data_IF_993397953816
#
_entry.id   IF_993397953816
#
_cell.length_a   1.000
_cell.length_b   1.000
_cell.length_c   1.000
_cell.angle_alpha   90.00
_cell.angle_beta   90.00
_cell.angle_gamma   90.00
#
_symmetry.space_group_name_H-M   'P 1'
#
loop_
_entity.id
_entity.type
_entity.pdbx_description
1 polymer ?
#
# COMPACT_ATOMS: atom_id res chain seq x y z
N UNK A 1 4.61 16.43 -3.11
CA UNK A 1 3.32 17.19 -2.86
C UNK A 1 3.45 18.76 -3.45
N UNK A 2 4.31 19.58 -3.34
CA UNK A 2 4.84 20.65 -4.77
C UNK A 2 4.15 20.06 -6.05
N UNK A 3 5.22 19.08 -6.72
CA UNK A 3 5.15 18.89 -8.09
C UNK A 3 3.39 18.15 -8.11
N UNK A 4 2.99 17.73 -7.18
CA UNK A 4 1.82 17.58 -7.60
C UNK A 4 0.46 18.56 -7.46
N UNK A 5 1.21 19.43 -6.80
CA UNK A 5 0.10 20.88 -6.32
C UNK A 5 -0.01 21.84 -7.87
N UNK A 6 1.22 21.81 -8.13
CA UNK A 6 1.35 22.68 -9.29
C UNK A 6 1.12 22.03 -10.87
N UNK A 7 1.13 20.94 -10.94
CA UNK A 7 0.89 20.30 -12.21
C UNK A 7 -1.11 20.06 -12.48
N UNK A 8 -1.86 20.47 -11.39
CA UNK A 8 -2.93 21.05 -11.56
C UNK A 8 -3.45 22.27 -11.79
N UNK A 9 -2.38 23.09 -11.99
CA UNK A 9 -2.68 24.28 -12.91
C UNK A 9 -2.23 24.49 -14.11
N UNK A 10 -2.06 23.51 -15.01
CA UNK A 10 -2.19 23.22 -16.32
C UNK A 10 -3.69 23.18 -17.02
N UNK A 11 -4.51 23.82 -17.72
CA UNK A 11 -5.60 23.64 -18.14
C UNK A 11 -5.89 21.69 -18.51
N UNK A 12 -6.11 21.38 -17.12
CA UNK A 12 -6.78 19.93 -17.65
C UNK A 12 -8.12 20.03 -17.37
N UNK A 13 -9.53 20.23 -18.61
CA UNK A 13 -10.71 20.79 -18.85
C UNK A 13 -11.44 19.00 -18.22
N UNK A 14 -11.99 19.05 -17.19
CA UNK A 14 -12.88 18.59 -16.12
C UNK A 14 -11.71 17.52 -15.02
N UNK A 15 -11.75 18.11 -13.66
CA UNK A 15 -12.86 18.64 -13.08
C UNK A 15 -12.53 19.39 -11.78
N UNK A 16 -12.73 20.73 -11.65
CA UNK A 16 -12.77 21.52 -10.03
C UNK A 16 -13.77 20.84 -9.13
N UNK A 17 -14.82 19.99 -9.97
CA UNK A 17 -15.39 19.41 -8.45
C UNK A 17 -15.52 17.87 -7.81
N UNK A 18 -14.18 17.34 -8.32
CA UNK A 18 -13.92 16.08 -7.59
C UNK A 18 -12.86 16.19 -6.72
N UNK A 19 -12.07 17.54 -6.48
CA UNK A 19 -10.90 17.33 -5.79
C UNK A 19 -11.35 18.50 -4.61
N UNK A 20 -12.51 19.34 -4.36
CA UNK A 20 -12.95 19.80 -3.09
C UNK A 20 -14.01 18.97 -2.46
N UNK A 21 -14.46 18.22 -2.78
CA UNK A 21 -15.75 17.55 -2.13
C UNK A 21 -15.23 16.38 -1.34
N UNK A 22 -14.30 15.44 -2.37
CA UNK A 22 -14.10 14.33 -1.84
C UNK A 22 -13.06 14.29 -0.74
N UNK A 23 -11.46 15.30 -1.26
CA UNK A 23 -11.25 15.53 -0.36
C UNK A 23 -10.96 15.57 1.57
N UNK A 24 -12.54 16.10 1.70
CA UNK A 24 -12.45 16.66 2.87
C UNK A 24 -13.79 16.11 3.72
N UNK A 25 -14.66 14.92 3.58
CA UNK A 25 -15.41 14.86 3.80
C UNK A 25 -16.36 13.07 2.76
N UNK A 26 -15.82 12.88 1.82
CA UNK A 26 -15.89 11.52 0.53
C UNK A 26 -15.23 10.98 0.73
N UNK A 27 -13.83 11.18 0.37
CA UNK A 27 -12.39 10.56 -0.13
C UNK A 27 -11.66 9.57 1.01
N UNK A 28 -11.69 10.86 2.24
CA UNK A 28 -11.27 10.15 3.73
C UNK A 28 -12.80 9.30 4.33
N UNK A 29 -14.21 10.09 3.75
CA UNK A 29 -14.76 8.61 4.62
C UNK A 29 -14.77 7.55 3.61
N UNK A 30 -14.18 7.62 1.91
CA UNK A 30 -14.29 6.09 1.68
C UNK A 30 -13.58 5.58 1.97
N UNK A 31 -11.57 5.99 2.39
CA UNK A 31 -11.00 5.55 3.21
C UNK A 31 -11.19 4.96 4.58
N UNK A 32 -12.48 5.41 5.00
CA UNK A 32 -12.74 5.20 6.61
C UNK A 32 -13.79 4.17 6.60
N UNK A 33 -14.68 4.49 5.58
CA UNK A 33 -15.52 3.25 4.62
C UNK A 33 -14.88 2.05 4.05
N UNK A 34 -13.43 1.77 4.19
CA UNK A 34 -12.76 0.58 4.37
C UNK A 34 -13.79 -0.06 5.26
N UNK A 35 -14.79 -0.97 4.70
CA UNK A 35 -15.67 -1.65 5.59
C UNK A 35 -14.56 -2.93 6.23
N UNK A 36 -14.75 -2.86 7.78
CA UNK A 36 -14.06 -3.37 8.74
C UNK A 36 -13.52 -5.04 8.19
N UNK A 37 -12.09 -4.66 7.87
CA UNK A 37 -11.54 -6.16 7.04
C UNK A 37 -11.60 -7.27 8.03
N UNK A 38 -12.90 -7.84 8.18
CA UNK A 38 -13.23 -8.57 8.77
C UNK A 38 -12.60 -10.14 8.91
N UNK A 39 -11.51 -10.12 7.95
CA UNK A 39 -10.43 -11.51 8.02
C UNK A 39 -10.25 -12.37 8.99
N UNK A 40 -10.55 -11.89 10.23
CA UNK A 40 -9.81 -12.84 11.32
C UNK A 40 -11.65 -12.92 12.39
N UNK A 41 -12.41 -12.74 11.97
CA UNK A 41 -13.91 -12.93 12.23
C UNK A 41 -14.47 -14.68 12.26
N UNK A 42 -13.78 -14.95 11.25
CA UNK A 42 -14.14 -16.49 10.71
C UNK A 42 -13.00 -17.19 11.64
N UNK A 43 -12.13 -17.07 11.71
CA UNK A 43 -11.08 -17.63 12.82
C UNK A 43 -11.31 -17.61 14.44
N UNK A 44 -12.23 -16.50 14.72
CA UNK A 44 -12.43 -16.35 16.33
C UNK A 44 -12.98 -17.62 16.75
N UNK A 45 -13.74 -18.75 16.56
CA UNK A 45 -13.95 -19.84 17.24
C UNK A 45 -12.67 -20.70 17.52
N UNK A 46 -11.34 -20.33 16.17
CA UNK A 46 -10.35 -21.31 16.42
C UNK A 46 -9.79 -20.35 18.00
N UNK A 47 -9.34 -19.65 17.30
CA UNK A 47 -8.71 -18.57 18.23
C UNK A 47 -9.43 -18.88 19.60
N UNK A 48 -10.55 -18.44 19.84
CA UNK A 48 -11.06 -19.02 21.14
C UNK A 48 -11.26 -20.15 21.87
N UNK A 49 -11.30 -21.38 21.20
CA UNK A 49 -10.73 -22.59 21.62
C UNK A 49 -9.25 -23.16 21.71
N UNK A 50 -8.35 -22.54 21.07
CA UNK A 50 -6.97 -22.51 21.60
C UNK A 50 -6.14 -21.86 22.79
N UNK A 51 -6.82 -20.45 22.76
CA UNK A 51 -6.21 -19.40 23.69
C UNK A 51 -6.89 -19.93 25.21
N UNK A 52 -8.19 -20.39 25.60
CA UNK A 52 -8.72 -20.89 26.90
C UNK A 52 -7.82 -19.88 27.78
N UNK A 53 -6.98 -20.11 28.44
CA UNK A 53 -6.68 -18.82 29.97
C UNK A 53 -5.42 -18.21 29.26
N UNK A 54 -4.56 -18.06 28.51
CA UNK A 54 -3.31 -17.65 27.61
C UNK A 54 -3.71 -16.13 27.14
N UNK A 55 -3.26 -15.78 26.50
CA UNK A 55 -2.91 -14.46 25.90
C UNK A 55 -2.74 -14.56 24.57
N UNK A 56 -3.58 -14.05 23.80
CA UNK A 56 -3.55 -13.99 21.93
C UNK A 56 -2.12 -13.14 21.91
N UNK A 57 -0.62 -13.25 21.35
CA UNK A 57 0.09 -12.63 20.83
C UNK A 57 -0.17 -11.01 19.74
N UNK A 58 -0.41 -10.58 19.08
CA UNK A 58 -0.58 -10.01 17.99
C UNK A 58 0.93 -9.33 17.84
N UNK A 59 0.94 -9.96 16.38
CA UNK A 59 2.78 -9.47 15.77
C UNK A 59 2.43 -8.25 14.27
N UNK A 60 2.81 -6.91 14.58
CA UNK A 60 2.63 -5.60 13.70
C UNK A 60 0.99 -5.41 13.88
N UNK A 61 0.83 -4.95 15.00
CA UNK A 61 -0.69 -5.09 14.91
C UNK A 61 -1.32 -3.32 14.31
N UNK A 62 0.08 -2.17 14.03
CA UNK A 62 -0.38 -1.39 13.26
C UNK A 62 -1.48 -0.34 14.38
N UNK A 63 -2.60 0.25 13.85
CA UNK A 63 -3.45 1.02 14.42
C UNK A 63 -4.42 0.29 15.23
N UNK A 64 -4.40 -1.37 15.55
CA UNK A 64 -5.05 -1.80 16.27
C UNK A 64 -6.29 -2.39 15.58
N UNK A 65 -6.61 -2.30 14.78
CA UNK A 65 -7.95 -2.65 14.22
C UNK A 65 -8.04 -4.46 14.86
N UNK A 66 -7.39 -5.36 14.14
CA UNK A 66 -6.97 -6.58 14.87
C UNK A 66 -7.14 -6.99 15.95
N UNK A 67 -6.91 -6.47 16.63
CA UNK A 67 -6.67 -5.98 18.21
C UNK A 67 -8.09 -5.85 18.59
N UNK A 68 -8.66 -4.70 18.26
CA UNK A 68 -10.00 -4.95 18.17
C UNK A 68 -10.81 -5.57 18.29
N UNK A 69 -10.98 -6.29 17.59
CA UNK A 69 -11.72 -7.45 17.08
C UNK A 69 -11.10 -8.74 18.03
N UNK A 70 -9.91 -9.05 18.32
CA UNK A 70 -9.53 -10.02 19.51
C UNK A 70 -10.32 -9.96 20.74
N UNK A 71 -10.29 -8.26 21.33
CA UNK A 71 -10.56 -7.94 22.47
C UNK A 71 -12.37 -8.10 22.42
N UNK A 72 -12.85 -7.86 21.26
CA UNK A 72 -14.33 -7.24 21.43
C UNK A 72 -14.78 -8.91 21.56
N UNK A 73 -14.00 -10.38 21.10
CA UNK A 73 -14.68 -11.51 21.37
C UNK A 73 -14.47 -12.32 23.06
N UNK A 74 -13.47 -11.30 23.45
CA UNK A 74 -13.54 -11.33 25.08
C UNK A 74 -12.21 -12.01 25.24
N UNK A 75 -11.00 -11.52 24.37
CA UNK A 75 -9.85 -12.50 24.69
C UNK A 75 -8.92 -11.48 25.44
N UNK A 76 -7.72 -11.68 26.03
CA UNK A 76 -6.69 -11.18 26.37
C UNK A 76 -5.83 -10.86 25.18
N UNK A 77 -5.15 -9.64 25.08
CA UNK A 77 -4.27 -9.57 23.68
C UNK A 77 -2.93 -8.64 24.02
N UNK A 78 -1.58 -9.28 23.82
CA UNK A 78 -0.57 -8.16 24.28
C UNK A 78 -0.24 -8.04 22.49
N UNK A 79 0.28 -6.69 22.35
CA UNK A 79 0.42 -6.36 20.57
C UNK A 79 1.49 -5.61 20.80
N UNK A 80 2.28 -5.72 19.43
CA UNK A 80 3.24 -5.46 19.63
C UNK A 80 3.36 -4.72 17.97
N UNK A 81 3.90 -3.66 17.95
CA UNK A 81 4.50 -2.91 16.35
C UNK A 81 5.60 -2.04 16.56
N UNK A 82 6.51 -1.76 15.89
CA UNK A 82 7.60 -0.77 15.47
C UNK A 82 7.37 0.64 15.52
N UNK A 83 6.20 0.77 15.34
CA UNK A 83 5.66 2.20 15.69
C UNK A 83 5.20 2.49 16.55
N UNK A 84 5.75 3.69 17.22
CA UNK A 84 4.79 4.70 18.22
C UNK A 84 3.90 5.16 18.24
N UNK A 85 4.20 5.47 16.90
CA UNK A 85 2.80 6.29 16.76
C UNK A 85 1.28 5.67 16.27
N UNK A 86 1.28 4.28 15.72
CA UNK A 86 0.81 3.42 15.60
C UNK A 86 0.46 2.69 16.96
N UNK A 87 1.16 2.39 17.49
CA UNK A 87 1.26 1.80 19.14
C UNK A 87 0.26 3.12 19.67
N UNK A 88 0.37 4.02 19.62
CA UNK A 88 -0.40 5.39 20.26
C UNK A 88 -2.02 5.57 20.16
N UNK A 89 -2.28 4.54 18.52
CA UNK A 89 -3.71 4.95 18.56
C UNK A 89 -4.31 3.59 18.22
N UNK A 90 -3.53 2.27 18.31
CA UNK A 90 -4.10 1.37 19.25
C UNK A 90 -4.25 1.31 20.21
N UNK A 91 -3.59 2.12 21.52
CA UNK A 91 -4.09 1.75 22.73
C UNK A 91 -5.52 2.69 22.78
N UNK A 92 -5.40 3.86 22.02
CA UNK A 92 -6.83 4.80 22.01
C UNK A 92 -8.11 3.49 21.48
N UNK A 93 -7.70 2.97 20.33
CA UNK A 93 -8.97 1.87 20.08
C UNK A 93 -9.18 0.66 20.92
N UNK A 94 -8.30 0.50 21.77
CA UNK A 94 -8.37 -0.82 22.62
C UNK A 94 -7.40 -0.79 24.68
N UNK A 95 -7.93 0.19 24.78
CA UNK A 95 -6.81 1.02 26.38
C UNK A 95 -6.72 -0.51 27.09
N UNK A 96 -7.66 -1.22 27.11
CA UNK A 96 -7.11 -2.56 28.01
C UNK A 96 -6.33 -3.81 27.82
N UNK A 97 -5.91 -3.57 25.76
CA UNK A 97 -4.95 -4.28 25.87
C UNK A 97 -3.54 -3.74 26.05
N UNK A 98 -2.53 -4.66 25.88
CA UNK A 98 -1.50 -4.38 26.55
C UNK A 98 -0.54 -4.49 25.22
N UNK A 99 0.22 -3.13 25.28
CA UNK A 99 1.51 -2.91 23.75
C UNK A 99 2.76 -2.82 24.11
N UNK A 100 3.28 -3.21 23.25
CA UNK A 100 4.89 -3.11 22.95
C UNK A 100 5.37 -2.18 22.15
N UNK A 101 6.11 -1.42 22.16
CA UNK A 101 6.90 -0.88 20.73
C UNK A 101 8.07 -1.46 20.51
N UNK A 102 7.90 -2.56 19.77
CA UNK A 102 9.34 -3.06 19.45
C UNK A 102 9.58 -3.64 18.23
N UNK A 103 10.54 -3.61 18.05
CA UNK A 103 11.10 -4.86 16.18
C UNK A 103 10.70 -6.25 16.91
N UNK A 104 9.96 -6.63 15.75
CA UNK A 104 10.06 -7.92 15.99
C UNK A 104 11.26 -8.85 15.51
N UNK A 105 11.99 -8.20 14.94
CA UNK A 105 13.50 -8.87 15.31
C UNK A 105 14.01 -9.37 16.86
N UNK A 106 13.66 -8.72 17.45
CA UNK A 106 14.21 -8.70 19.25
C UNK A 106 13.30 -9.83 19.77
N UNK A 107 13.74 -10.34 20.84
CA UNK A 107 12.75 -11.56 21.20
C UNK A 107 11.65 -10.94 21.78
N UNK A 108 10.66 -11.53 22.10
CA UNK A 108 9.07 -11.30 22.60
C UNK A 108 9.23 -11.20 23.86
N UNK A 109 8.14 -9.94 24.11
CA UNK A 109 8.03 -9.71 25.54
C UNK A 109 6.82 -10.90 26.12
N UNK A 110 6.89 -11.60 25.81
CA UNK A 110 5.54 -13.04 26.69
C UNK A 110 6.93 -14.38 26.46
N UNK A 111 6.55 -14.98 27.34
CA UNK A 111 7.19 -16.60 27.47
C UNK A 111 6.34 -17.47 27.00
N UNK A 112 5.52 -17.61 27.31
CA UNK A 112 4.04 -18.30 26.20
C UNK A 112 3.22 -18.30 26.04
N UNK A 113 2.81 -18.40 24.39
CA UNK A 113 1.34 -17.92 23.72
C UNK A 113 0.84 -19.68 23.02
N UNK A 114 -0.39 -19.85 23.14
CA UNK A 114 -1.42 -20.83 22.57
C UNK A 114 -1.51 -20.05 21.38
N UNK A 115 -1.52 -18.67 20.74
CA UNK A 115 -2.49 -18.25 19.60
C UNK A 115 -0.69 -16.76 19.44
N UNK A 116 -0.28 -16.83 18.17
CA UNK A 116 -0.10 -15.80 17.26
C UNK A 116 -0.41 -14.81 16.11
N UNK A 117 -1.11 -13.69 16.08
CA UNK A 117 -1.29 -13.32 15.41
C UNK A 117 -0.57 -12.46 14.21
N UNK A 118 -0.89 -12.45 12.90
CA UNK A 118 0.51 -11.47 11.82
C UNK A 118 -0.32 -11.38 10.72
N UNK A 119 -0.99 -10.09 11.17
CA UNK A 119 -1.73 -9.82 9.66
C UNK A 119 -0.48 -8.87 8.94
N UNK A 120 -0.54 -9.23 7.53
CA UNK A 120 0.18 -8.27 6.87
C UNK A 120 1.42 -7.83 7.09
N UNK A 121 2.18 -8.26 8.32
CA UNK A 121 3.18 -7.55 8.83
C UNK A 121 4.70 -8.39 8.70
N UNK A 122 4.35 -9.75 8.42
CA UNK A 122 5.85 -10.63 7.97
C UNK A 122 6.60 -10.28 6.98
N UNK A 123 5.56 -9.77 5.55
CA UNK A 123 6.27 -9.71 4.41
C UNK A 123 6.84 -8.18 4.01
N UNK A 124 7.37 -7.09 5.49
CA UNK A 124 8.23 -6.29 5.05
C UNK A 124 9.58 -6.81 5.19
N UNK A 125 9.79 -7.96 6.13
CA UNK A 125 10.94 -8.52 6.31
C UNK A 125 11.87 -9.48 5.06
N UNK A 126 12.92 -9.08 5.21
CA UNK A 126 14.34 -9.98 3.92
C UNK A 126 13.54 -11.90 4.09
N UNK A 127 13.92 -12.49 3.67
CA UNK A 127 14.22 -14.25 3.95
C UNK A 127 14.14 -14.45 5.44
N UNK A 128 15.22 -14.64 5.22
CA UNK A 128 16.47 -14.41 6.62
C UNK A 128 16.07 -13.76 8.04
N UNK A 129 15.46 -12.53 7.95
CA UNK A 129 14.90 -12.03 8.75
C UNK A 129 13.56 -12.88 9.27
N UNK A 130 12.50 -13.12 8.01
CA UNK A 130 11.53 -13.66 8.02
C UNK A 130 11.48 -14.85 8.96
N UNK A 131 12.83 -15.71 8.70
CA UNK A 131 13.02 -17.15 9.04
C UNK A 131 13.21 -16.84 10.52
N UNK A 132 14.09 -16.02 10.70
CA UNK A 132 14.50 -15.23 12.52
C UNK A 132 12.74 -15.21 13.21
N UNK A 133 12.43 -14.55 12.66
CA UNK A 133 11.30 -14.09 13.10
C UNK A 133 10.34 -15.48 13.54
N UNK A 134 10.14 -16.25 12.69
CA UNK A 134 9.10 -17.36 12.44
C UNK A 134 9.48 -18.65 13.38
N UNK A 135 10.82 -18.85 13.78
CA UNK A 135 11.78 -19.44 15.02
C UNK A 135 11.48 -18.83 16.22
N UNK A 136 11.78 -17.26 16.22
CA UNK A 136 10.72 -17.01 17.48
C UNK A 136 9.28 -16.61 17.52
N UNK A 137 8.86 -16.79 16.56
CA UNK A 137 7.15 -17.60 16.89
C UNK A 137 6.77 -18.67 17.53
N UNK A 138 7.92 -20.10 16.69
CA UNK A 138 7.56 -21.21 17.08
C UNK A 138 8.53 -21.01 18.54
N UNK A 139 9.30 -20.57 19.03
CA UNK A 139 10.16 -20.68 20.53
C UNK A 139 8.75 -20.02 21.44
N UNK A 140 7.61 -19.64 21.27
CA UNK A 140 7.22 -18.64 22.61
C UNK A 140 5.45 -19.71 22.18
N UNK A 141 5.47 -20.05 20.90
CA UNK A 141 3.98 -21.18 21.02
C UNK A 141 4.66 -22.67 21.59
N UNK A 142 3.29 -22.55 22.74
CA UNK A 142 2.70 -24.12 23.11
C UNK A 142 2.46 -25.69 22.25
N UNK A 143 3.30 -26.74 22.50
CA UNK A 143 2.89 -27.30 21.93
C UNK A 143 0.94 -27.47 21.27
N UNK A 144 1.02 -27.20 20.06
CA UNK A 144 -0.49 -27.80 20.00
C UNK A 144 -0.90 -26.07 19.88
N UNK A 145 -0.33 -25.30 19.79
CA UNK A 145 -0.87 -23.87 19.53
C UNK A 145 -0.44 -23.25 17.95
N UNK A 146 -1.18 -21.93 17.59
CA UNK A 146 -1.25 -21.84 16.42
C UNK A 146 -0.75 -20.44 15.93
N UNK A 147 -0.33 -20.53 14.77
CA UNK A 147 0.03 -19.14 14.18
C UNK A 147 -0.46 -18.70 13.00
N UNK A 148 -1.68 -17.95 13.05
CA UNK A 148 -2.72 -16.86 12.13
C UNK A 148 -1.91 -16.09 11.38
N UNK A 149 -1.26 -16.09 10.26
CA UNK A 149 -0.93 -15.11 9.60
C UNK A 149 -1.76 -15.20 8.22
N UNK A 150 -1.67 -13.56 7.72
CA UNK A 150 -2.40 -12.76 6.49
C UNK A 150 -0.77 -12.39 5.43
N UNK A 151 -0.53 -12.99 4.22
CA UNK A 151 0.63 -12.92 4.02
C UNK A 151 0.15 -12.18 2.38
N UNK A 152 1.07 -11.22 2.05
CA UNK A 152 0.75 -10.92 0.39
C UNK A 152 1.41 -11.74 0.12
N UNK A 153 0.68 -11.93 -1.07
CA UNK A 153 0.94 -13.34 -1.92
C UNK A 153 1.60 -12.83 -3.16
N UNK A 154 2.84 -12.82 -3.73
CA UNK A 154 3.12 -12.67 -4.75
C UNK A 154 2.95 -13.56 -6.26
N UNK A 155 1.93 -14.73 -6.12
CA UNK A 155 0.88 -15.00 -7.27
C UNK A 155 -0.35 -14.75 -6.90
N UNK A 156 -0.85 -13.89 -6.18
CA UNK A 156 -2.55 -13.81 -6.01
C UNK A 156 -2.62 -13.10 -6.68
N UNK A 157 -3.19 -13.40 -8.37
CA UNK A 157 -3.52 -12.57 -9.45
C UNK A 157 -5.01 -11.64 -9.10
N UNK A 158 -5.73 -12.41 -7.97
CA UNK A 158 -7.10 -12.49 -7.47
C UNK A 158 -7.18 -11.87 -6.49
N UNK A 159 -6.44 -11.37 -5.69
CA UNK A 159 -6.47 -10.68 -4.25
C UNK A 159 -7.59 -9.37 -4.40
N UNK A 160 -8.76 -10.02 -3.18
CA UNK A 160 -10.04 -9.83 -3.63
C UNK A 160 -10.91 -10.01 -4.36
N UNK A 161 -10.91 -11.04 -5.48
CA UNK A 161 -11.17 -11.27 -6.27
C UNK A 161 -12.62 -12.06 -5.90
N UNK A 162 -12.65 -13.34 -4.97
CA UNK A 162 -13.44 -13.64 -4.33
C UNK A 162 -14.74 -13.18 -3.88
N UNK A 163 -16.33 -13.32 -4.98
CA UNK A 163 -17.61 -13.06 -5.21
C UNK A 163 -18.03 -12.08 -5.88
N UNK A 164 -16.87 -11.22 -6.80
CA UNK A 164 -17.09 -10.24 -7.73
C UNK A 164 -17.66 -10.54 -8.82
N UNK A 165 -17.97 -10.13 -9.82
CA UNK A 165 -18.39 -10.32 -11.19
C UNK A 165 -16.83 -10.30 -12.00
N UNK A 166 -16.75 -11.44 -12.62
CA UNK A 166 -15.54 -11.66 -14.00
C UNK A 166 -15.86 -10.99 -15.39
N UNK A 167 -14.99 -10.76 -15.27
CA UNK A 167 -14.55 -9.37 -16.06
C UNK A 167 -14.12 -10.15 -17.76
N UNK A 168 -13.33 -10.68 -17.47
CA UNK A 168 -11.98 -11.75 -18.09
C UNK A 168 -11.55 -12.69 -17.37
N UNK A 169 -10.75 -13.79 -17.78
CA UNK A 169 -10.07 -14.89 -17.47
C UNK A 169 -8.88 -13.97 -16.39
N UNK A 170 -9.22 -14.39 -15.21
CA UNK A 170 -8.18 -13.94 -14.07
C UNK A 170 -8.35 -12.37 -13.67
N UNK A 171 -9.79 -11.90 -14.32
CA UNK A 171 -10.12 -10.78 -13.89
C UNK A 171 -11.27 -10.34 -13.26
N UNK A 172 -11.56 -9.74 -11.92
CA UNK A 172 -12.90 -9.15 -11.10
C UNK A 172 -13.02 -8.27 -10.55
N UNK A 173 -14.11 -7.74 -10.27
CA UNK A 173 -14.59 -6.36 -10.02
C UNK A 173 -14.73 -6.31 -8.31
N UNK A 174 -12.86 -5.72 -7.74
CA UNK A 174 -12.86 -5.67 -6.70
C UNK A 174 -12.54 -4.40 -6.11
N UNK A 175 -13.52 -4.26 -4.77
CA UNK A 175 -13.36 -3.11 -3.97
C UNK A 175 -12.03 -2.20 -3.89
N UNK A 176 -11.85 -1.67 -5.05
CA UNK A 176 -11.16 0.09 -5.12
C UNK A 176 -9.95 0.11 -5.55
N UNK A 177 -9.42 -0.47 -6.28
CA UNK A 177 -8.51 -0.15 -7.39
C UNK A 177 -9.58 0.70 -8.42
N UNK A 178 -9.46 1.82 -8.70
CA UNK A 178 -10.38 2.75 -9.21
C UNK A 178 -10.28 2.32 -10.74
N UNK A 179 -10.38 0.97 -11.14
CA UNK A 179 -10.54 0.11 -12.70
C UNK A 179 -11.48 1.10 -13.49
N UNK A 180 -12.64 1.64 -12.96
CA UNK A 180 -13.90 2.10 -13.42
C UNK A 180 -13.50 3.54 -13.61
N UNK A 181 -13.10 4.49 -12.40
CA UNK A 181 -12.85 5.89 -12.84
C UNK A 181 -11.45 5.75 -14.10
N UNK A 182 -10.23 4.53 -14.19
CA UNK A 182 -9.30 4.76 -15.07
C UNK A 182 -9.68 3.98 -16.30
N UNK A 183 -10.70 3.53 -16.29
CA UNK A 183 -11.43 2.53 -17.27
C UNK A 183 -12.34 4.17 -18.47
N UNK A 184 -13.17 4.47 -17.68
CA UNK A 184 -13.87 5.69 -17.88
C UNK A 184 -12.24 6.95 -18.24
N UNK A 185 -11.34 7.06 -17.33
CA UNK A 185 -10.42 8.10 -18.18
C UNK A 185 -9.50 7.52 -19.16
N UNK A 186 -9.48 6.59 -19.40
CA UNK A 186 -8.85 5.73 -20.76
C UNK A 186 -10.08 5.90 -21.87
N UNK A 187 -11.06 5.68 -21.76
CA UNK A 187 -12.26 5.70 -22.96
C UNK A 187 -12.27 7.12 -23.01
N UNK A 188 -12.39 8.00 -21.91
CA UNK A 188 -12.28 9.26 -22.55
C UNK A 188 -11.28 9.88 -22.91
N UNK A 189 -9.95 9.32 -23.07
CA UNK A 189 -8.84 10.19 -23.61
C UNK A 189 -8.18 10.63 -22.48
N UNK A 190 -9.11 10.87 -21.43
CA UNK A 190 -8.12 11.50 -20.25
C UNK A 190 -6.95 11.23 -19.43
N UNK A 191 -5.47 11.81 -19.06
CA UNK A 191 -4.75 11.38 -18.47
C UNK A 191 -4.95 11.58 -16.85
N UNK A 192 -4.38 9.88 -15.90
CA UNK A 192 -4.51 10.49 -14.96
C UNK A 192 -3.16 10.10 -14.27
N UNK A 193 -3.06 10.69 -12.76
CA UNK A 193 -1.32 11.23 -12.28
C UNK A 193 -1.73 10.59 -10.68
N UNK A 194 -1.17 9.19 -10.19
CA UNK A 194 -1.32 8.70 -8.98
C UNK A 194 0.02 8.89 -8.47
N UNK A 195 -0.14 9.11 -7.16
CA UNK A 195 0.63 8.82 -5.78
C UNK A 195 0.53 7.62 -5.27
N UNK A 196 1.62 6.73 -5.65
CA UNK A 196 1.75 4.98 -5.80
C UNK A 196 2.23 4.61 -5.33
N UNK A 197 2.43 3.31 -4.57
CA UNK A 197 3.30 2.11 -4.06
C UNK A 197 4.09 1.73 -5.27
N UNK A 198 5.00 0.83 -5.04
CA UNK A 198 5.83 0.02 -6.11
C UNK A 198 4.83 -1.38 -6.42
N UNK A 199 4.06 -1.71 -5.78
CA UNK A 199 3.08 -2.79 -5.31
C UNK A 199 1.74 -2.37 -6.43
N UNK A 200 1.18 -1.55 -6.55
CA UNK A 200 0.31 -0.51 -6.91
C UNK A 200 0.55 -0.36 -8.42
N UNK A 201 1.54 0.28 -8.88
CA UNK A 201 2.21 0.21 -10.17
C UNK A 201 2.46 -1.28 -10.94
N UNK A 202 3.18 -1.77 -10.11
CA UNK A 202 3.23 -3.35 -10.75
C UNK A 202 2.23 -4.43 -11.16
N UNK A 203 0.77 -3.64 -10.26
CA UNK A 203 -0.45 -4.42 -10.54
C UNK A 203 -1.07 -3.42 -11.74
N UNK A 204 -1.06 -2.32 -12.11
CA UNK A 204 -1.69 -1.29 -12.69
C UNK A 204 -0.90 -1.18 -14.05
N UNK A 205 0.87 -1.85 -14.19
CA UNK A 205 1.05 -2.27 -15.29
C UNK A 205 1.08 -3.85 -15.89
N UNK A 206 0.98 -4.74 -15.25
CA UNK A 206 0.12 -6.06 -15.65
C UNK A 206 -1.14 -5.93 -16.31
N UNK A 207 -2.18 -5.01 -15.69
CA UNK A 207 -3.19 -5.11 -16.55
C UNK A 207 -3.28 -4.10 -17.03
N UNK A 208 -2.99 -3.47 -17.34
CA UNK A 208 -3.25 -2.18 -18.36
C UNK A 208 -1.81 -1.70 -19.04
N UNK A 209 -0.61 -2.30 -19.22
CA UNK A 209 0.43 -1.64 -19.85
C UNK A 209 1.13 -0.99 -20.74
N UNK A 210 -0.50 -1.06 -21.81
CA UNK A 210 0.15 0.09 -23.09
C UNK A 210 -0.75 1.49 -22.53
N UNK A 211 -1.55 1.51 -21.44
CA UNK A 211 -2.07 2.56 -20.99
C UNK A 211 -1.41 3.34 -19.46
N UNK A 212 -0.35 2.65 -19.17
CA UNK A 212 0.32 3.18 -17.85
C UNK A 212 1.36 3.38 -18.29
N UNK A 213 2.53 4.48 -17.46
CA UNK A 213 3.94 5.25 -17.52
C UNK A 213 4.22 5.19 -16.38
N UNK A 214 5.08 4.55 -15.65
CA UNK A 214 5.70 4.43 -14.53
C UNK A 214 7.01 5.39 -14.20
N UNK A 215 6.57 6.49 -13.31
CA UNK A 215 7.86 7.92 -13.68
C UNK A 215 8.32 7.47 -12.06
N UNK A 216 9.77 6.97 -11.96
CA UNK A 216 10.09 6.93 -10.47
C UNK A 216 11.16 8.19 -10.29
N UNK A 217 10.85 8.82 -8.97
CA UNK A 217 11.09 10.28 -9.00
C UNK A 217 11.96 10.01 -7.90
N UNK A 218 13.28 10.54 -7.93
CA UNK A 218 14.58 10.22 -6.85
C UNK A 218 15.42 11.47 -6.67
N UNK A 219 15.19 11.66 -5.05
CA UNK A 219 16.15 12.62 -4.87
C UNK A 219 17.63 12.59 -5.53
N UNK A 220 18.69 13.19 -5.90
CA UNK A 220 19.88 13.67 -6.33
C UNK A 220 20.49 11.97 -5.59
N UNK A 221 21.09 12.04 -4.11
CA UNK A 221 21.70 10.99 -3.22
C UNK A 221 20.56 10.69 -2.26
N UNK A 222 21.03 9.55 -1.69
CA UNK A 222 20.43 8.96 -0.63
C UNK A 222 20.45 9.65 0.62
N UNK A 223 21.83 10.31 0.88
CA UNK A 223 22.15 11.38 2.41
C UNK A 223 20.55 12.16 1.81
N UNK A 224 20.48 12.97 0.65
CA UNK A 224 19.27 13.71 0.82
C UNK A 224 17.50 13.16 0.25
N UNK A 225 18.05 11.92 0.23
CA UNK A 225 16.38 11.47 1.09
C UNK A 225 16.15 10.98 2.30
N UNK A 226 17.75 10.67 2.98
CA UNK A 226 17.21 10.63 4.49
C UNK A 226 17.42 12.19 4.72
N UNK A 227 17.95 13.45 4.45
CA UNK A 227 17.87 14.41 5.36
C UNK A 227 16.23 14.94 4.61
N UNK A 228 15.48 15.04 3.36
CA UNK A 228 13.80 15.26 3.05
C UNK A 228 13.28 14.74 4.24
N UNK A 229 13.57 13.30 4.71
CA UNK A 229 12.92 12.47 5.02
C UNK A 229 12.88 13.10 6.47
N UNK A 230 13.94 13.61 7.26
CA UNK A 230 14.20 14.36 8.73
C UNK A 230 13.68 15.47 8.39
N UNK A 231 13.70 16.27 7.35
CA UNK A 231 13.54 17.34 7.64
C UNK A 231 11.35 17.63 7.55
N UNK A 232 10.75 16.71 6.94
CA UNK A 232 9.46 17.07 6.49
C UNK A 232 8.66 16.37 8.39
N UNK A 233 9.27 16.50 9.50
CA UNK A 233 8.50 16.68 10.86
C UNK A 233 7.88 15.59 11.23
N UNK A 234 8.30 15.32 12.55
CA UNK A 234 7.10 14.42 13.77
C UNK A 234 8.35 13.50 13.69
N UNK A 235 8.69 12.90 13.12
CA UNK A 235 9.43 11.57 13.59
C UNK A 235 10.55 11.02 13.98
N UNK A 236 10.88 10.93 15.27
CA UNK A 236 12.43 10.74 15.89
C UNK A 236 12.60 9.16 15.91
N UNK A 237 14.05 8.37 15.93
CA UNK A 237 14.08 7.11 16.43
C UNK A 237 13.91 6.17 15.58
N UNK A 238 13.11 5.18 15.79
CA UNK A 238 12.51 4.04 15.06
C UNK A 238 12.15 4.47 13.69
N UNK A 239 11.09 5.38 13.76
CA UNK A 239 9.94 5.62 12.75
C UNK A 239 10.92 6.47 11.57
N UNK A 240 11.72 6.79 11.82
CA UNK A 240 12.63 7.37 10.51
C UNK A 240 13.52 6.55 10.26
N UNK A 241 13.70 5.27 11.14
CA UNK A 241 14.61 3.86 10.21
C UNK A 241 13.56 3.07 9.46
N UNK A 242 12.04 3.15 9.68
CA UNK A 242 11.39 2.59 8.96
C UNK A 242 11.15 3.19 8.00
N UNK A 243 11.02 4.42 7.55
CA UNK A 243 10.71 4.91 6.60
C UNK A 243 11.85 5.05 5.61
N UNK A 244 13.02 5.38 6.05
CA UNK A 244 14.23 5.00 5.52
C UNK A 244 14.31 3.66 5.03
N UNK A 245 13.91 2.68 5.49
CA UNK A 245 14.09 0.82 4.85
C UNK A 245 13.15 0.81 4.18
N UNK A 246 12.05 1.63 4.06
CA UNK A 246 10.89 1.72 3.12
C UNK A 246 11.09 2.10 1.70
N UNK A 247 12.23 3.13 1.85
CA UNK A 247 12.20 4.30 0.87
C UNK A 247 13.54 3.60 -0.10
N UNK A 248 14.58 2.64 1.02
CA UNK A 248 15.39 1.97 0.26
C UNK A 248 14.94 0.87 -0.14
N UNK A 249 13.53 0.45 0.09
CA UNK A 249 12.85 -0.85 -0.39
C UNK A 249 12.16 -0.38 -1.99
N UNK A 250 11.63 0.89 -1.86
CA UNK A 250 11.07 1.31 -2.99
C UNK A 250 12.12 1.30 -4.05
N UNK A 251 13.30 1.69 -3.98
CA UNK A 251 14.17 1.95 -4.11
C UNK A 251 15.01 0.93 -5.13
N UNK A 252 14.48 -0.81 -4.90
CA UNK A 252 14.89 -2.24 -5.43
C UNK A 252 13.79 -2.06 -6.71
N UNK A 253 12.42 -1.42 -6.93
CA UNK A 253 11.80 -1.28 -7.75
C UNK A 253 11.80 0.09 -9.05
N UNK A 254 12.97 0.40 -8.92
CA UNK A 254 13.48 1.64 -9.29
C UNK A 254 13.45 1.35 -11.27
N UNK A 255 14.04 -0.22 -11.21
CA UNK A 255 14.21 -0.68 -12.36
C UNK A 255 13.17 -1.43 -13.61
N UNK A 256 11.90 -1.05 -12.51
CA UNK A 256 10.59 -1.70 -12.57
C UNK A 256 10.01 -0.09 -13.64
N UNK A 257 10.29 0.90 -13.66
CA UNK A 257 9.92 1.82 -13.98
C UNK A 257 10.02 2.35 -15.75
N UNK A 258 9.67 3.01 -16.16
CA UNK A 258 9.65 3.37 -17.86
C UNK A 258 10.49 4.60 -17.89
N UNK A 259 10.32 5.20 -17.12
CA UNK A 259 11.54 6.85 -16.69
C UNK A 259 12.11 6.65 -15.36
N UNK A 260 13.09 7.33 -15.12
CA UNK A 260 13.70 7.69 -13.89
C UNK A 260 13.98 8.93 -13.85
N UNK A 261 13.26 9.92 -13.08
CA UNK A 261 13.85 11.26 -12.96
C UNK A 261 14.34 11.63 -11.68
N UNK A 262 15.67 12.40 -11.84
CA UNK A 262 16.16 13.01 -10.30
C UNK A 262 15.80 14.31 -9.76
N UNK A 263 15.41 14.50 -8.85
CA UNK A 263 14.35 16.02 -8.14
C UNK A 263 15.67 16.12 -7.45
N UNK A 264 16.09 16.87 -7.93
CA UNK A 264 17.68 17.98 -7.83
C UNK A 264 16.85 19.26 -7.13
N UNK A 265 16.17 19.52 -8.81
CA UNK A 265 15.85 21.02 -9.20
C UNK A 265 14.11 20.58 -9.40
N UNK A 266 13.48 21.82 -8.61
CA UNK A 266 11.87 21.93 -9.16
C UNK A 266 11.60 21.88 -10.41
N UNK A 267 11.80 22.89 -10.97
CA UNK A 267 11.19 23.48 -12.39
C UNK A 267 11.89 22.35 -13.27
N UNK A 268 13.34 21.92 -13.54
CA UNK A 268 14.21 21.01 -14.27
C UNK A 268 12.95 19.61 -14.61
N UNK A 269 12.84 19.62 -12.97
CA UNK A 269 11.90 18.06 -13.05
C UNK A 269 10.70 18.25 -13.69
N UNK A 270 9.89 19.42 -13.45
CA UNK A 270 8.54 19.92 -13.87
C UNK A 270 8.55 19.81 -15.64
N UNK A 271 9.88 20.81 -16.06
CA UNK A 271 10.26 20.52 -17.17
C UNK A 271 10.54 19.31 -18.06
N UNK A 272 11.13 18.25 -17.01
CA UNK A 272 11.33 17.00 -18.10
C UNK A 272 9.95 15.57 -17.78
N UNK A 273 9.46 16.15 -16.80
CA UNK A 273 7.80 15.38 -16.33
C UNK A 273 7.08 16.01 -17.79
N UNK A 274 6.99 17.29 -18.04
CA UNK A 274 6.22 17.72 -19.36
C UNK A 274 6.59 16.77 -20.47
N UNK A 275 7.88 17.05 -20.71
CA UNK A 275 8.58 16.09 -21.78
C UNK A 275 8.06 14.77 -22.24
N UNK A 276 8.23 13.95 -20.92
CA UNK A 276 8.18 12.43 -20.71
C UNK A 276 6.26 12.37 -21.12
N UNK A 277 5.49 13.63 -20.72
CA UNK A 277 4.24 13.19 -20.99
C UNK A 277 3.59 13.37 -22.44
N UNK A 278 4.54 14.54 -23.25
CA UNK A 278 4.05 14.94 -24.53
C UNK A 278 4.75 13.87 -25.12
N UNK A 279 5.73 13.19 -24.95
CA UNK A 279 6.29 11.93 -25.95
C UNK A 279 5.53 10.25 -26.13
N UNK A 280 5.16 10.19 -24.38
CA UNK A 280 4.15 9.44 -24.23
C UNK A 280 2.97 9.24 -25.17
N UNK A 281 2.24 10.46 -25.08
CA UNK A 281 0.96 10.93 -26.04
C UNK A 281 0.90 10.51 -27.11
N UNK A 282 2.21 11.07 -27.70
CA UNK A 282 2.82 11.04 -29.06
C UNK A 282 3.19 9.45 -29.49
N UNK A 283 3.07 8.82 -28.45
CA UNK A 283 3.54 6.92 -28.89
C UNK A 283 2.35 6.20 -29.72
N UNK A 284 3.17 5.76 -30.73
CA UNK A 284 2.18 5.24 -31.76
C UNK A 284 1.34 4.19 -30.68
N UNK A 285 1.63 3.22 -30.50
CA UNK A 285 1.09 2.03 -29.69
C UNK A 285 -0.33 2.51 -28.30
N UNK A 286 -0.32 4.38 -28.21
CA UNK A 286 -1.15 5.02 -27.26
C UNK A 286 -2.15 6.05 -28.05
N UNK A 287 -1.71 5.66 -29.71
CA UNK A 287 -2.80 6.86 -30.10
C UNK A 287 -3.69 5.69 -30.63
N UNK A 288 -5.42 6.22 -29.54
CA UNK A 288 -6.58 6.03 -30.59
C UNK A 288 -6.95 6.04 -31.40
N UNK A 289 -7.77 5.58 -31.97
CA UNK A 289 -8.14 5.91 -33.52
C UNK A 289 -7.29 6.42 -34.67
N UNK A 290 -5.69 5.85 -34.37
CA UNK A 290 -4.33 6.09 -35.50
C UNK A 290 -5.16 5.83 -36.59
N UNK A 291 -5.40 4.69 -37.11
CA UNK A 291 -5.94 3.70 -38.53
C UNK A 291 -6.42 4.66 -38.98
N UNK A 292 -8.15 5.71 -38.57
CA UNK A 292 -9.16 5.54 -38.93
C UNK A 292 -8.29 6.98 -39.42
N UNK A 293 -7.93 8.05 -38.40
CA UNK A 293 -6.75 9.39 -38.69
C UNK A 293 -6.31 9.31 -40.37
N UNK A 294 -5.52 8.14 -39.95
CA UNK A 294 -4.58 7.89 -41.31
C UNK A 294 -5.43 7.77 -42.47
N UNK A 295 -6.71 6.55 -42.44
CA UNK A 295 -7.49 6.22 -43.44
C UNK A 295 -8.33 7.88 -44.02
N UNK A 296 -9.04 8.48 -43.34
CA UNK A 296 -9.29 9.84 -43.19
C UNK A 296 -8.15 10.67 -44.18
N UNK A 297 -6.80 11.08 -43.80
CA UNK A 297 -5.70 12.02 -44.72
C UNK A 297 -5.66 11.04 -45.58
N UNK A 298 -5.62 10.05 -45.94
CA UNK A 298 -5.39 9.01 -47.52
C UNK A 298 -6.48 9.70 -48.09
N UNK A 299 -7.86 10.01 -47.56
CA UNK A 299 -8.92 10.18 -48.71
C UNK A 299 -8.75 11.61 -48.89
N UNK A 300 -8.59 12.20 -48.22
CA UNK A 300 -8.43 13.89 -48.46
C UNK A 300 -7.34 14.20 -49.33
N UNK A 301 -6.55 13.38 -50.22
CA UNK A 301 -5.93 13.71 -51.34
C UNK A 301 -6.56 13.29 -52.42
#
# INVERSE_FOLDING_TARGET
>A
MKIMKSLRTFEWRALPFLMKGLIRSGFLALLRRQREDCWLERWLPLIQARTKDSEVLEIGCGDGRDTAIIHRAGLKVKAIDISSAMVKRARVRTPSAIFFVQDLRDPFPIDKTSVVISSLSLHYFSWDETLGIIRRIRAVLQPGGVLLCRLNSTKDVNFGARGHAKIDNDFYLVHGTPIAPLQEAISAGRDLVFDYTPQLYLNLRRQFRQHVVGIFIVPPTLSELINRLSKRGTEQGQELHIKQRMALQDLAYADEHDYHVVNDDFEKTLQTLKCIHTSERCRMSRIIGLQERCQMCRRSQ
#
